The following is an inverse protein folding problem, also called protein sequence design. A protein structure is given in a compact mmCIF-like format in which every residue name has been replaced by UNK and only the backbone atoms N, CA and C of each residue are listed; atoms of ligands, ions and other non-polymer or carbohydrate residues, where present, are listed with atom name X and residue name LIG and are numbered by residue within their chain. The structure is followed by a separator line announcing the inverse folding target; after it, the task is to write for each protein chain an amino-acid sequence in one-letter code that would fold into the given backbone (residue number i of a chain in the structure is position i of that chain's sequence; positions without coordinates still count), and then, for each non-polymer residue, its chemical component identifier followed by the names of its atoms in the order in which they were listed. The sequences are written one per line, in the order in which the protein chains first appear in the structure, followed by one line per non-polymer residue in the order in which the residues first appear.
data_IF_720454795414
#
_entry.id   IF_720454795414
#
_cell.length_a   1.000
_cell.length_b   1.000
_cell.length_c   1.000
_cell.angle_alpha   90.00
_cell.angle_beta   90.00
_cell.angle_gamma   90.00
#
_symmetry.space_group_name_H-M   'P 1'
#
loop_
_entity.id
_entity.type
_entity.pdbx_description
1 polymer ?
#
# COMPACT_ATOMS: atom_id res chain seq x y z
N UNK A 1 -2.37 -28.81 -11.34
CA UNK A 1 -0.99 -28.54 -10.67
C UNK A 1 -1.06 -28.42 -9.59
N UNK A 2 -2.21 -27.81 -8.42
CA UNK A 2 -2.45 -27.31 -7.27
C UNK A 2 -1.77 -28.96 -6.16
N UNK A 3 -2.74 -29.91 -6.76
CA UNK A 3 -2.83 -31.20 -6.22
C UNK A 3 -1.09 -32.04 -6.53
N UNK A 4 -0.41 -31.61 -7.28
CA UNK A 4 1.05 -32.03 -7.18
C UNK A 4 2.09 -31.37 -6.71
N UNK A 5 1.33 -30.13 -6.27
CA UNK A 5 2.23 -29.00 -5.65
C UNK A 5 2.31 -29.03 -4.18
N UNK A 6 1.49 -29.53 -3.15
CA UNK A 6 0.88 -29.73 -2.15
C UNK A 6 0.87 -28.79 -1.53
N UNK A 7 0.04 -27.69 -1.44
CA UNK A 7 0.02 -26.08 -1.11
C UNK A 7 -0.91 -26.18 0.21
N UNK A 8 0.46 -26.06 1.34
CA UNK A 8 -0.76 -26.03 2.66
C UNK A 8 -0.49 -24.67 2.77
N UNK A 9 -1.82 -24.26 4.35
CA UNK A 9 -2.06 -23.34 4.77
C UNK A 9 -2.60 -23.29 6.48
N UNK A 10 -1.66 -23.18 7.39
CA UNK A 10 -2.03 -22.79 8.09
C UNK A 10 -3.64 -21.97 8.61
N UNK A 11 -4.48 -22.61 8.96
CA UNK A 11 -5.95 -22.29 9.19
C UNK A 11 -5.96 -21.67 10.45
N UNK A 12 -5.64 -22.30 11.72
CA UNK A 12 -5.83 -21.59 13.07
C UNK A 12 -4.67 -20.49 13.49
N UNK A 13 -4.65 -20.00 14.06
CA UNK A 13 -3.86 -18.98 14.62
C UNK A 13 -4.57 -17.54 14.19
N UNK A 14 -3.19 -16.73 14.53
CA UNK A 14 -2.73 -15.35 13.23
C UNK A 14 -2.49 -15.37 12.08
N UNK A 15 -3.91 -14.58 11.81
CA UNK A 15 -3.40 -14.18 9.82
C UNK A 15 -2.45 -13.31 9.38
N UNK A 16 -2.04 -13.87 8.70
CA UNK A 16 -0.96 -13.40 7.85
C UNK A 16 -1.86 -13.46 6.58
N UNK A 17 -0.76 -11.64 5.65
CA UNK A 17 -1.47 -11.86 4.20
C UNK A 17 -0.93 -11.10 3.80
N UNK A 18 -1.55 -10.75 2.62
CA UNK A 18 -0.84 -9.47 1.25
C UNK A 18 -2.16 -8.41 0.76
N UNK A 19 -1.78 -7.18 0.84
CA UNK A 19 -2.58 -6.48 -0.19
C UNK A 19 -2.80 -6.58 -1.64
N UNK A 20 -3.97 -6.77 -1.85
CA UNK A 20 -3.82 -6.80 -3.36
C UNK A 20 -4.17 -5.26 -4.01
N UNK A 21 -5.21 -4.28 -3.16
CA UNK A 21 -5.80 -3.40 -3.89
C UNK A 21 -5.64 -2.37 -2.27
N UNK A 22 -5.87 -1.14 -2.76
CA UNK A 22 -6.37 -0.21 -1.72
C UNK A 22 -6.99 1.18 -2.03
N UNK A 23 -7.67 1.42 -1.24
CA UNK A 23 -8.28 3.40 -2.08
C UNK A 23 -8.91 3.69 -0.33
N UNK A 24 -9.19 5.39 -1.17
CA UNK A 24 -10.14 6.03 0.76
C UNK A 24 -11.77 5.75 -0.38
N UNK A 25 -12.35 5.62 0.27
CA UNK A 25 -13.76 5.91 0.14
C UNK A 25 -14.43 6.47 0.81
N UNK A 26 -15.28 7.43 0.59
CA UNK A 26 -16.40 8.56 1.06
C UNK A 26 -16.98 8.22 1.95
N UNK A 27 -16.69 7.95 3.22
CA UNK A 27 -17.58 7.88 4.25
C UNK A 27 -17.23 6.78 5.58
N UNK A 28 -16.55 5.57 4.48
CA UNK A 28 -16.18 4.31 5.13
C UNK A 28 -14.53 4.74 5.77
N UNK A 29 -14.13 5.62 4.94
CA UNK A 29 -12.31 6.04 5.56
C UNK A 29 -11.64 4.97 4.42
N UNK A 30 -10.43 4.37 5.01
CA UNK A 30 -9.14 3.90 4.14
C UNK A 30 -9.64 2.83 4.37
N UNK A 31 -9.58 1.59 3.15
CA UNK A 31 -10.20 0.30 2.72
C UNK A 31 -8.88 -0.42 2.01
N UNK A 32 -9.23 -1.76 2.07
CA UNK A 32 -7.76 -2.20 1.46
C UNK A 32 -8.53 -4.07 1.58
N UNK A 33 -8.41 -4.45 0.04
CA UNK A 33 -8.57 -5.89 -0.34
C UNK A 33 -7.11 -6.55 -0.09
N UNK A 34 -7.15 -7.77 0.85
CA UNK A 34 -6.11 -8.31 1.58
C UNK A 34 -6.54 -9.39 0.95
N UNK A 35 -5.60 -10.46 0.52
CA UNK A 35 -5.67 -12.12 0.37
C UNK A 35 -4.83 -12.63 1.90
N UNK A 36 -5.88 -13.03 2.13
CA UNK A 36 -5.02 -14.10 3.90
C UNK A 36 -4.27 -15.02 3.10
N UNK A 37 -3.45 -15.10 3.44
CA UNK A 37 -2.58 -16.34 3.32
C UNK A 37 -2.41 -17.61 4.14
N UNK A 38 -2.51 -17.11 5.40
CA UNK A 38 -2.42 -18.23 6.70
C UNK A 38 -3.09 -17.74 7.51
N UNK A 39 -3.47 -18.38 8.90
CA UNK A 39 -4.35 -18.19 10.31
C UNK A 39 -5.88 -17.89 9.15
N UNK A 40 -6.81 -17.13 10.52
CA UNK A 40 -7.74 -16.61 9.97
C UNK A 40 -7.75 -15.10 10.84
N UNK A 41 -7.99 -14.32 9.61
CA UNK A 41 -8.81 -12.95 9.97
C UNK A 41 -10.20 -12.73 10.34
N UNK A 42 -10.35 -11.87 11.34
CA UNK A 42 -11.19 -11.77 12.61
C UNK A 42 -11.84 -10.35 12.52
N UNK A 43 -13.04 -10.39 12.47
CA UNK A 43 -13.42 -8.26 12.97
C UNK A 43 -13.20 -8.16 14.25
N UNK A 44 -12.73 -7.15 14.33
CA UNK A 44 -11.61 -6.85 15.83
C UNK A 44 -10.33 -7.10 16.04
N UNK A 45 -10.11 -7.81 15.12
CA UNK A 45 -8.31 -8.36 14.81
C UNK A 45 -7.74 -6.73 15.37
N UNK A 46 -6.56 -6.55 15.32
CA UNK A 46 -5.62 -5.94 14.95
C UNK A 46 -4.48 -5.87 14.00
N UNK A 47 -4.53 -4.88 13.05
CA UNK A 47 -3.68 -5.64 12.14
C UNK A 47 -2.41 -4.39 11.95
N UNK A 48 -1.26 -4.65 11.52
CA UNK A 48 -0.30 -4.01 10.79
C UNK A 48 -0.20 -3.89 9.61
N UNK A 49 -0.19 -3.55 8.24
CA UNK A 49 -0.34 -3.21 6.91
C UNK A 49 1.14 -2.43 6.63
N UNK A 50 2.09 -3.08 6.61
CA UNK A 50 3.11 -2.12 5.54
C UNK A 50 3.78 -0.84 6.59
N UNK A 51 3.33 0.40 6.75
CA UNK A 51 3.46 1.45 6.84
C UNK A 51 2.40 2.02 8.19
N UNK A 52 0.58 0.76 7.92
CA UNK A 52 -0.15 1.74 7.81
C UNK A 52 -0.60 0.28 9.28
N UNK A 53 -1.71 0.72 10.41
CA UNK A 53 -2.05 -0.01 11.43
C UNK A 53 -3.45 0.79 11.93
N UNK A 54 -4.50 -0.38 12.21
CA UNK A 54 -5.71 -0.27 12.52
C UNK A 54 -6.63 -1.27 13.06
N UNK A 55 -7.10 -0.97 13.87
CA UNK A 55 -8.53 -2.57 14.12
C UNK A 55 -9.08 -2.50 13.10
N UNK A 56 -9.86 -4.19 12.58
CA UNK A 56 -10.29 -4.60 11.65
C UNK A 56 -12.23 -3.89 12.14
N UNK A 57 -12.85 -2.87 11.71
CA UNK A 57 -13.80 -2.33 12.13
C UNK A 57 -14.58 -3.68 11.33
N UNK A 58 -14.68 -3.55 10.37
CA UNK A 58 -15.73 -4.49 9.40
C UNK A 58 -14.56 -4.81 8.25
N UNK A 59 -15.16 -6.59 7.48
CA UNK A 59 -14.88 -6.89 6.33
C UNK A 59 -15.70 -7.52 5.73
N UNK A 60 -15.58 -7.17 4.40
CA UNK A 60 -16.61 -7.73 3.11
C UNK A 60 -15.40 -8.57 2.44
N UNK A 61 -16.42 -9.45 1.86
CA UNK A 61 -16.15 -10.37 0.99
C UNK A 61 -16.16 -10.05 -0.48
N UNK A 62 -15.92 -10.60 -1.46
CA UNK A 62 -15.34 -10.32 -3.33
C UNK A 62 -16.80 -10.00 -3.68
N UNK A 63 -18.02 -9.92 -3.06
CA UNK A 63 -18.88 -9.83 -3.20
C UNK A 63 -20.07 -9.01 -2.61
N UNK A 64 -19.23 -8.10 -1.60
CA UNK A 64 -19.65 -6.80 -0.54
C UNK A 64 -20.28 -7.32 -0.02
N UNK A 65 -20.63 -8.73 0.34
CA UNK A 65 -21.47 -8.73 1.95
C UNK A 65 -20.41 -9.01 2.80
N UNK A 66 -21.20 -8.39 4.15
CA UNK A 66 -20.24 -8.31 5.21
C UNK A 66 -20.18 -9.83 6.24
N UNK A 67 -18.59 -9.80 6.09
CA UNK A 67 -18.08 -11.56 6.89
C UNK A 67 -17.41 -11.28 8.11
N UNK A 68 -17.83 -11.89 9.11
CA UNK A 68 -17.19 -11.99 10.39
C UNK A 68 -15.78 -12.85 10.68
N UNK A 69 -15.47 -13.64 9.93
CA UNK A 69 -14.21 -14.35 9.74
C UNK A 69 -13.66 -14.48 8.43
N UNK A 70 -12.64 -14.40 7.97
CA UNK A 70 -11.70 -14.90 6.48
C UNK A 70 -10.89 -16.00 6.68
N UNK A 71 -10.64 -16.99 6.15
CA UNK A 71 -9.25 -18.27 6.29
C UNK A 71 -8.68 -17.67 5.39
N UNK A 72 -7.79 -18.82 5.41
CA UNK A 72 -6.39 -18.44 4.35
C UNK A 72 -7.02 -19.10 2.73
N UNK A 73 -6.44 -18.44 1.78
CA UNK A 73 -6.92 -18.05 0.42
C UNK A 73 -8.31 -17.11 0.35
N UNK A 74 -8.54 -16.70 0.84
CA UNK A 74 -9.58 -15.68 0.31
C UNK A 74 -9.86 -14.44 0.84
N UNK A 75 -9.48 -13.80 0.10
CA UNK A 75 -9.92 -12.26 -0.20
C UNK A 75 -10.77 -12.07 0.37
N UNK A 76 -10.43 -10.46 1.17
CA UNK A 76 -11.25 -9.94 2.21
C UNK A 76 -10.89 -8.00 2.17
N UNK A 77 -11.85 -7.35 1.89
CA UNK A 77 -12.18 -6.00 2.03
C UNK A 77 -12.10 -5.99 3.46
N UNK A 78 -11.29 -5.34 3.62
CA UNK A 78 -11.29 -4.79 6.04
C UNK A 78 -10.91 -3.03 5.16
N UNK A 79 -11.55 -2.77 6.83
CA UNK A 79 -11.58 -1.07 7.16
C UNK A 79 -11.60 -1.16 8.15
N UNK A 80 -10.92 0.61 8.71
CA UNK A 80 -10.46 0.42 10.26
C UNK A 80 -9.15 1.01 10.13
N UNK A 81 -8.24 0.89 9.19
CA UNK A 81 -6.87 1.38 8.81
C UNK A 81 -7.02 2.71 9.60
N UNK A 82 -5.62 3.33 9.30
CA UNK A 82 -5.05 4.22 9.80
C UNK A 82 -4.76 5.55 8.83
N UNK A 83 -4.78 4.66 7.45
CA UNK A 83 -4.39 4.89 6.36
C UNK A 83 -4.34 4.23 5.21
N UNK A 84 -4.43 4.46 3.88
CA UNK A 84 -4.56 3.75 2.78
C UNK A 84 -3.05 2.64 2.94
N UNK A 85 -3.09 1.54 2.70
CA UNK A 85 -1.43 0.49 2.79
C UNK A 85 -1.42 0.84 1.22
N UNK A 86 0.00 0.12 1.15
CA UNK A 86 0.11 -0.12 -0.40
C UNK A 86 0.12 -1.36 -1.11
N UNK A 87 -0.11 -1.30 -2.52
CA UNK A 87 -0.45 -2.37 -2.83
C UNK A 87 0.96 -3.17 -2.85
N UNK A 88 1.15 -4.00 -2.86
CA UNK A 88 2.07 -5.71 -2.21
C UNK A 88 2.30 -5.47 -0.63
N UNK A 89 1.64 -4.63 0.73
CA UNK A 89 2.22 -4.30 1.67
C UNK A 89 1.68 -5.68 2.41
N UNK A 90 2.74 -6.32 3.46
CA UNK A 90 2.48 -7.47 4.22
C UNK A 90 1.28 -6.98 5.27
N UNK A 91 0.89 -7.82 5.53
CA UNK A 91 -0.87 -7.78 6.61
C UNK A 91 -0.25 -9.31 7.86
N UNK A 92 -0.13 -8.10 9.08
CA UNK A 92 -0.24 -9.37 9.90
C UNK A 92 -1.05 -8.89 10.91
N UNK A 93 -1.31 -9.94 11.67
CA UNK A 93 -2.67 -9.95 12.90
C UNK A 93 -1.65 -9.57 14.11
N UNK A 94 -1.50 -8.41 14.89
CA UNK A 94 -0.94 -8.42 15.92
C UNK A 94 -1.64 -8.69 17.75
N UNK A 95 -1.46 -8.72 18.50
CA UNK A 95 -2.00 -8.91 19.63
C UNK A 95 -2.39 -7.50 20.82
N UNK A 96 -1.57 -6.60 19.91
CA UNK A 96 -1.29 -5.39 20.66
C UNK A 96 -1.44 -4.08 19.62
N UNK A 97 -2.57 -3.13 19.61
CA UNK A 97 -2.36 -2.62 19.01
C UNK A 97 -1.38 -1.16 19.70
N UNK A 98 -0.98 -1.25 20.27
CA UNK A 98 0.25 -0.46 21.44
C UNK A 98 1.20 -0.48 20.60
N UNK A 99 1.86 -1.55 20.44
CA UNK A 99 3.26 -2.32 19.56
C UNK A 99 2.95 -2.07 18.30
N UNK A 100 1.43 -2.37 17.72
CA UNK A 100 1.50 -2.63 16.38
C UNK A 100 1.55 -0.72 15.86
N UNK A 101 1.07 0.14 16.75
CA UNK A 101 1.03 1.89 16.29
C UNK A 101 2.80 2.02 16.48
N UNK A 102 3.58 1.40 17.42
CA UNK A 102 4.89 1.70 17.68
C UNK A 102 5.80 1.14 16.16
N UNK A 103 5.52 0.54 16.08
CA UNK A 103 5.88 -0.34 14.71
C UNK A 103 5.99 0.08 13.40
N UNK A 104 4.94 0.77 13.20
CA UNK A 104 3.60 1.77 12.30
C UNK A 104 4.65 3.14 12.17
N UNK A 105 4.86 3.68 13.14
CA UNK A 105 5.19 5.24 13.47
C UNK A 105 6.83 5.00 13.41
N UNK A 106 7.46 4.19 13.50
CA UNK A 106 9.07 3.69 13.51
C UNK A 106 9.40 3.47 12.08
N UNK A 107 8.20 3.03 11.47
CA UNK A 107 8.60 2.85 9.92
C UNK A 107 8.15 3.85 8.93
N UNK A 108 7.00 4.69 9.37
CA UNK A 108 7.04 5.59 8.89
C UNK A 108 8.07 6.61 8.93
N UNK A 109 8.72 7.10 9.99
CA UNK A 109 10.10 7.86 10.59
C UNK A 109 10.87 7.42 9.39
N UNK A 110 11.54 6.20 9.15
CA UNK A 110 12.25 5.39 8.37
C UNK A 110 12.42 5.76 6.89
N UNK A 111 10.78 5.62 6.81
CA UNK A 111 11.10 5.62 5.01
C UNK A 111 10.67 6.99 5.39
N UNK A 112 10.49 8.14 5.78
CA UNK A 112 10.31 9.85 5.68
C UNK A 112 12.21 9.98 5.53
N UNK A 113 12.71 9.38 6.09
CA UNK A 113 14.10 9.77 6.28
C UNK A 113 14.86 9.22 4.99
N UNK A 114 14.40 8.13 4.22
CA UNK A 114 14.80 7.69 3.30
C UNK A 114 14.30 8.74 2.06
N UNK A 115 13.33 9.28 2.00
CA UNK A 115 12.50 9.75 1.25
C UNK A 115 13.19 11.17 1.15
N UNK A 116 13.39 11.65 2.35
CA UNK A 116 14.18 13.23 2.13
C UNK A 116 15.47 13.00 1.86
N UNK A 117 16.58 12.03 2.24
CA UNK A 117 17.45 11.92 1.86
C UNK A 117 18.25 11.26 0.45
N UNK A 118 16.90 10.72 -0.50
CA UNK A 118 16.85 10.98 -2.27
C UNK A 118 16.12 11.96 -2.57
N UNK A 119 15.72 12.79 -2.22
CA UNK A 119 15.21 14.19 -2.61
C UNK A 119 16.28 14.87 -2.68
N UNK A 120 17.59 15.49 -1.20
CA UNK A 120 18.61 16.05 -1.02
C UNK A 120 18.97 15.92 -2.45
N UNK A 121 19.53 14.04 -2.36
CA UNK A 121 20.28 13.61 -3.41
C UNK A 121 19.70 14.12 -5.43
N UNK A 122 18.67 13.88 -5.37
CA UNK A 122 17.81 14.38 -6.35
C UNK A 122 17.93 15.90 -7.11
N UNK A 123 17.97 16.92 -5.55
CA UNK A 123 17.86 18.30 -5.63
C UNK A 123 19.46 18.54 -6.61
N UNK A 124 20.79 17.91 -5.94
CA UNK A 124 21.86 18.17 -5.67
C UNK A 124 22.30 17.75 -7.81
N UNK A 125 21.88 16.56 -8.02
CA UNK A 125 22.00 15.98 -9.69
C UNK A 125 21.40 17.25 -10.00
N UNK A 126 20.46 17.73 -9.97
CA UNK A 126 19.25 18.34 -10.86
C UNK A 126 20.35 19.87 -10.53
N UNK A 127 20.96 20.70 -9.82
CA UNK A 127 21.71 21.96 -9.90
C UNK A 127 22.45 21.60 -10.65
N UNK A 128 23.42 20.61 -10.96
CA UNK A 128 24.39 20.40 -12.32
C UNK A 128 23.73 19.99 -13.79
N UNK A 129 22.95 19.49 -13.45
CA UNK A 129 22.50 19.67 -14.67
C UNK A 129 21.52 20.65 -15.42
N UNK A 130 21.18 21.37 -14.66
CA UNK A 130 20.28 22.68 -14.89
C UNK A 130 21.72 23.90 -15.59
N UNK A 131 23.23 23.45 -14.68
CA UNK A 131 23.74 24.88 -14.80
C UNK A 131 24.27 24.14 -16.54
N UNK A 132 24.36 23.11 -16.88
CA UNK A 132 24.77 22.57 -18.54
C UNK A 132 23.81 22.63 -19.47
N UNK A 133 22.85 22.32 -18.97
CA UNK A 133 21.05 22.31 -20.33
C UNK A 133 20.90 23.49 -20.17
N UNK A 134 20.61 24.15 -21.60
CA UNK A 134 19.55 25.55 -21.53
C UNK A 134 18.24 25.39 -21.18
N UNK A 135 17.31 26.35 -21.06
CA UNK A 135 15.60 26.46 -20.81
C UNK A 135 15.38 24.81 -21.17
N UNK A 136 15.26 23.89 -20.66
CA UNK A 136 14.02 22.70 -21.35
C UNK A 136 12.95 23.06 -20.45
N UNK A 137 11.90 22.72 -21.57
CA UNK A 137 10.57 22.74 -20.84
C UNK A 137 10.07 21.56 -19.82
N UNK A 138 9.30 22.69 -18.81
CA UNK A 138 8.84 21.75 -17.97
C UNK A 138 7.20 21.38 -18.22
N UNK A 139 6.37 20.32 -18.32
CA UNK A 139 4.86 20.17 -17.99
C UNK A 139 4.49 19.30 -16.81
N UNK A 140 4.46 20.40 -16.03
CA UNK A 140 3.74 19.45 -14.03
C UNK A 140 2.24 19.30 -14.47
N UNK A 141 1.94 18.26 -14.18
CA UNK A 141 0.76 17.42 -14.01
C UNK A 141 0.53 16.88 -12.71
N UNK A 142 -0.89 16.92 -12.19
CA UNK A 142 -1.79 16.75 -10.99
C UNK A 142 -2.24 15.05 -11.66
N UNK A 143 -1.78 13.86 -11.00
CA UNK A 143 -2.74 13.02 -10.80
C UNK A 143 -3.68 12.61 -10.03
N UNK A 144 -5.04 12.13 -10.21
CA UNK A 144 -5.75 11.30 -8.98
C UNK A 144 -6.02 10.36 -9.75
N UNK A 145 -6.53 9.47 -8.73
CA UNK A 145 -7.59 7.85 -9.34
C UNK A 145 -7.83 7.49 -8.52
N UNK A 146 -8.86 6.32 -8.40
CA UNK A 146 -9.25 5.93 -7.23
C UNK A 146 -8.98 5.12 -6.22
N UNK A 147 -7.85 4.63 -7.37
CA UNK A 147 -6.97 3.26 -6.72
C UNK A 147 -5.61 3.46 -6.58
N UNK A 148 -4.95 3.12 -5.34
CA UNK A 148 -3.36 3.18 -5.45
C UNK A 148 -2.43 2.70 -6.57
N UNK A 149 -3.09 1.23 -7.01
CA UNK A 149 -2.40 0.85 -8.40
C UNK A 149 -2.09 1.49 -9.40
N UNK A 150 -3.64 2.45 -9.86
CA UNK A 150 -3.51 3.13 -10.73
C UNK A 150 -2.85 4.63 -10.78
N UNK A 151 -2.94 4.91 -9.57
CA UNK A 151 -1.74 6.05 -9.96
C UNK A 151 -0.25 5.48 -10.12
N UNK A 152 -0.03 4.62 -9.59
CA UNK A 152 1.75 4.19 -9.63
C UNK A 152 1.62 4.07 -11.28
N UNK A 153 0.89 2.86 -11.77
CA UNK A 153 0.64 2.80 -13.44
C UNK A 153 1.04 3.86 -14.43
N UNK A 154 -0.22 4.79 -13.56
CA UNK A 154 -0.09 6.09 -14.57
C UNK A 154 1.08 6.94 -14.82
N UNK A 155 1.56 7.15 -13.42
CA UNK A 155 2.81 8.05 -13.28
C UNK A 155 3.79 7.38 -13.52
N UNK A 156 3.89 6.08 -13.74
CA UNK A 156 5.69 5.36 -14.57
C UNK A 156 4.70 5.49 -16.21
N UNK A 157 3.75 5.31 -16.69
CA UNK A 157 3.74 5.55 -17.79
C UNK A 157 3.85 7.01 -18.70
N UNK A 158 3.74 7.90 -17.49
CA UNK A 158 3.88 9.29 -17.97
C UNK A 158 5.51 9.58 -17.65
N UNK A 159 5.88 8.83 -16.93
CA UNK A 159 7.28 9.64 -16.66
C UNK A 159 8.46 8.71 -18.13
N UNK A 160 7.58 7.53 -18.30
CA UNK A 160 8.46 6.97 -19.89
C UNK A 160 8.07 7.48 -20.88
N UNK A 161 7.10 8.80 -21.10
CA UNK A 161 6.39 9.40 -21.93
C UNK A 161 7.56 10.91 -22.03
N UNK A 162 8.14 11.14 -20.90
CA UNK A 162 9.44 12.23 -21.05
C UNK A 162 10.26 12.10 -21.67
N UNK A 163 10.93 13.19 -22.22
CA UNK A 163 11.79 13.35 -23.35
C UNK A 163 12.35 14.59 -23.23
N UNK A 164 13.53 14.79 -23.16
CA UNK A 164 14.84 15.56 -23.21
C UNK A 164 14.43 17.31 -23.42
N UNK A 165 13.90 17.16 -24.80
CA UNK A 165 13.01 18.50 -25.29
C UNK A 165 11.85 18.76 -23.69
N UNK A 166 11.19 18.03 -23.28
CA UNK A 166 10.09 18.19 -22.52
C UNK A 166 9.92 17.47 -21.30
N UNK A 167 10.29 17.70 -20.34
CA UNK A 167 10.19 17.12 -19.21
C UNK A 167 8.65 17.03 -18.45
N UNK A 168 8.28 16.17 -17.91
CA UNK A 168 7.49 15.46 -17.49
C UNK A 168 7.46 15.43 -15.51
N UNK A 169 6.69 16.13 -14.66
CA UNK A 169 6.48 16.43 -13.80
C UNK A 169 5.36 15.90 -13.19
N UNK A 170 4.93 15.18 -12.43
CA UNK A 170 4.07 14.31 -11.67
C UNK A 170 3.94 15.08 -10.21
#
# INVERSE_FOLDING_TARGET
QAEVLELKAVKDGMATGVVIESYLDKGRGPVATVLVQSGTLNRGDTVLCGLEYGRVRAMRNEIGKEVKSAGPSIPVEILGLSGVPSAGDEMTVVRDEKKAREVALYRQGKFREVKLARQQKAKLENMFSSMTEGDVSELNIIVKADVQGSVEAICQALLELSTDEVKVKI
#
